data_IF_905839944385
#
_entry.id   IF_905839944385
#
_cell.length_a   1.000
_cell.length_b   1.000
_cell.length_c   1.000
_cell.angle_alpha   90.00
_cell.angle_beta   90.00
_cell.angle_gamma   90.00
#
_symmetry.space_group_name_H-M   'P 1'
#
loop_
_entity.id
_entity.type
_entity.pdbx_description
1 polymer ?
#
# COMPACT_ATOMS: atom_id res chain seq x y z
N UNK A 1 -0.62 -21.12 17.52
CA UNK A 1 -1.72 -20.41 17.83
C UNK A 1 -1.51 -19.59 18.34
N UNK A 2 -2.23 -18.38 18.85
CA UNK A 2 -2.22 -17.02 19.33
C UNK A 2 -1.42 -17.40 20.56
N UNK A 3 -1.80 -17.78 21.49
CA UNK A 3 -0.49 -18.29 22.85
C UNK A 3 0.71 -18.19 22.60
N UNK A 4 1.35 -19.11 21.23
CA UNK A 4 2.90 -19.18 20.71
C UNK A 4 3.36 -17.75 20.53
N UNK A 5 2.56 -16.92 19.56
CA UNK A 5 2.89 -15.59 19.65
C UNK A 5 2.93 -14.33 20.46
N UNK A 6 2.01 -14.97 21.68
CA UNK A 6 2.26 -13.81 23.15
C UNK A 6 3.30 -14.35 23.70
N UNK A 7 3.85 -16.26 23.40
CA UNK A 7 4.78 -16.54 24.45
C UNK A 7 6.22 -15.83 23.56
N UNK A 8 5.96 -14.98 22.38
CA UNK A 8 7.27 -14.66 21.58
C UNK A 8 7.43 -13.28 21.92
N UNK A 9 5.91 -12.39 22.15
CA UNK A 9 5.70 -10.99 22.24
C UNK A 9 6.14 -10.89 23.71
N UNK A 10 5.87 -11.53 24.96
CA UNK A 10 5.94 -11.75 26.07
C UNK A 10 7.71 -12.37 26.52
N UNK A 11 8.50 -13.11 25.45
CA UNK A 11 10.01 -13.14 25.17
C UNK A 11 10.33 -11.83 25.35
N UNK A 12 10.32 -10.71 23.82
CA UNK A 12 10.94 -10.26 23.49
C UNK A 12 10.32 -9.02 24.72
N UNK A 13 9.70 -8.72 25.41
CA UNK A 13 9.16 -8.03 26.73
C UNK A 13 10.12 -8.77 27.21
N UNK A 14 10.56 -9.77 27.83
CA UNK A 14 11.70 -9.98 29.07
C UNK A 14 12.59 -9.24 28.51
N UNK A 15 13.35 -9.41 27.20
CA UNK A 15 14.56 -9.18 26.37
C UNK A 15 15.17 -8.20 26.81
N UNK A 16 13.60 -6.78 27.07
CA UNK A 16 13.89 -5.69 27.30
C UNK A 16 13.66 -4.91 29.17
N UNK A 17 14.04 -6.31 30.10
CA UNK A 17 13.64 -6.65 31.23
C UNK A 17 14.75 -5.44 31.91
N UNK A 18 16.13 -5.50 31.33
CA UNK A 18 17.33 -4.57 31.89
C UNK A 18 16.65 -3.26 31.72
N UNK A 19 16.03 -3.19 31.04
CA UNK A 19 15.23 -1.57 30.62
C UNK A 19 14.08 -0.85 31.86
N UNK A 20 13.35 -1.95 32.47
CA UNK A 20 12.32 -1.52 32.96
C UNK A 20 12.69 -0.66 34.54
N UNK A 21 13.96 -1.09 35.52
CA UNK A 21 14.63 -0.62 36.53
C UNK A 21 15.29 0.76 36.10
N UNK A 22 15.48 1.60 34.77
CA UNK A 22 15.90 2.40 34.60
C UNK A 22 15.41 3.75 34.27
N UNK A 23 14.68 4.80 34.98
CA UNK A 23 14.52 5.84 34.60
C UNK A 23 14.63 6.32 33.07
N UNK A 24 13.32 5.96 32.77
CA UNK A 24 14.18 6.19 30.91
C UNK A 24 13.71 7.40 30.55
N UNK A 25 12.64 8.37 31.40
CA UNK A 25 12.12 9.22 31.35
C UNK A 25 13.56 10.35 31.84
N UNK A 26 14.03 10.39 32.61
CA UNK A 26 15.67 10.43 32.80
C UNK A 26 16.92 10.62 31.77
N UNK A 27 16.63 9.50 30.71
CA UNK A 27 17.76 8.97 29.80
C UNK A 27 17.23 10.19 28.47
N UNK A 28 15.69 10.12 28.71
CA UNK A 28 15.80 11.42 27.24
C UNK A 28 15.92 13.18 27.75
N UNK A 29 15.60 12.99 29.07
CA UNK A 29 15.64 14.19 29.70
C UNK A 29 17.40 14.57 29.12
N UNK A 30 18.56 13.69 29.42
CA UNK A 30 20.00 13.79 29.63
C UNK A 30 19.89 13.85 27.95
N UNK A 31 19.44 13.09 27.27
CA UNK A 31 19.86 13.04 25.80
C UNK A 31 19.01 14.53 25.03
N UNK A 32 18.46 14.74 25.59
CA UNK A 32 17.93 16.42 25.24
C UNK A 32 16.67 15.68 24.26
N UNK A 33 16.10 15.23 24.19
CA UNK A 33 15.50 14.65 23.62
C UNK A 33 13.56 14.92 23.91
N UNK A 34 12.74 15.13 22.29
CA UNK A 34 11.62 15.53 22.77
C UNK A 34 10.56 14.73 23.32
N UNK A 35 10.10 15.36 24.28
CA UNK A 35 9.52 14.11 25.39
C UNK A 35 7.68 14.37 25.30
N UNK A 36 7.53 15.07 23.71
CA UNK A 36 6.15 14.58 23.77
C UNK A 36 6.09 14.69 21.73
N UNK A 37 4.54 13.89 21.51
CA UNK A 37 4.21 13.16 20.37
C UNK A 37 2.77 14.01 20.39
N UNK A 38 2.74 14.87 19.02
CA UNK A 38 1.68 15.48 19.22
C UNK A 38 0.57 14.66 17.78
N UNK A 39 -0.40 14.47 18.28
CA UNK A 39 -1.26 13.37 17.13
C UNK A 39 -2.66 14.03 17.40
N UNK A 40 -3.61 14.09 16.26
CA UNK A 40 -4.33 15.32 16.42
C UNK A 40 -4.64 16.48 16.77
N UNK A 41 -5.23 16.29 18.37
CA UNK A 41 -5.39 17.27 19.17
C UNK A 41 -4.69 16.95 20.61
N UNK A 42 -4.20 15.72 20.57
CA UNK A 42 -3.99 15.27 21.81
C UNK A 42 -2.43 15.19 21.59
N UNK A 43 -1.36 15.55 23.22
CA UNK A 43 -0.27 15.28 23.47
C UNK A 43 -0.14 14.18 24.27
N UNK A 44 0.88 13.03 23.58
CA UNK A 44 1.37 11.92 24.37
C UNK A 44 2.54 12.12 24.52
N UNK A 45 2.96 11.88 25.96
CA UNK A 45 3.98 11.95 26.79
C UNK A 45 4.65 10.69 26.16
N UNK A 46 6.05 10.87 25.71
CA UNK A 46 6.87 9.82 25.71
C UNK A 46 7.61 9.66 27.14
N UNK A 47 7.47 8.42 27.46
CA UNK A 47 8.53 7.73 28.38
C UNK A 47 8.99 6.60 28.62
N UNK A 48 8.72 5.84 27.24
CA UNK A 48 10.12 5.09 27.01
C UNK A 48 10.79 5.27 25.88
N UNK A 49 12.28 5.08 26.08
CA UNK A 49 13.18 5.03 24.38
C UNK A 49 12.99 4.21 23.49
N UNK A 50 12.46 3.15 23.76
CA UNK A 50 12.09 2.07 22.77
C UNK A 50 11.04 2.63 22.07
N UNK A 51 9.72 3.36 22.15
CA UNK A 51 8.66 4.07 21.53
C UNK A 51 9.26 5.34 20.90
N UNK A 52 10.35 6.26 21.86
CA UNK A 52 11.26 7.04 20.89
C UNK A 52 11.35 6.95 19.81
N UNK A 53 12.59 5.69 19.68
CA UNK A 53 12.89 4.47 18.58
C UNK A 53 11.76 4.46 17.43
N UNK A 54 10.42 4.20 17.67
CA UNK A 54 9.38 3.79 17.05
C UNK A 54 8.98 5.45 16.27
N UNK A 55 8.87 6.24 17.08
CA UNK A 55 8.32 7.21 16.35
C UNK A 55 9.34 8.12 15.66
N UNK A 56 10.75 8.10 15.80
CA UNK A 56 11.73 8.53 14.58
C UNK A 56 12.07 7.48 13.70
N UNK A 57 11.47 5.93 13.24
CA UNK A 57 11.47 5.35 12.67
C UNK A 57 10.42 5.84 11.77
N UNK A 58 9.26 6.24 12.00
CA UNK A 58 8.26 6.55 11.41
C UNK A 58 7.97 7.54 10.68
N UNK A 59 9.14 8.79 11.12
CA UNK A 59 9.04 10.18 10.91
C UNK A 59 10.08 10.13 9.58
N UNK A 60 11.28 8.77 9.80
CA UNK A 60 12.13 8.65 8.57
C UNK A 60 10.90 7.78 7.46
N UNK A 61 10.45 7.22 7.85
CA UNK A 61 9.42 6.21 6.77
C UNK A 61 8.31 7.50 6.12
N UNK A 62 7.87 8.49 6.70
CA UNK A 62 7.35 9.58 5.86
C UNK A 62 8.35 10.66 5.04
N UNK A 63 9.24 10.72 5.54
CA UNK A 63 10.29 11.71 4.73
C UNK A 63 10.56 10.06 3.41
N UNK A 64 10.86 9.34 4.05
CA UNK A 64 11.36 8.27 2.18
C UNK A 64 9.78 8.07 1.31
N UNK A 65 8.80 8.44 2.22
CA UNK A 65 7.43 8.72 1.01
C UNK A 65 7.45 9.47 0.17
N UNK A 66 7.76 10.95 0.89
CA UNK A 66 7.77 11.97 0.39
C UNK A 66 9.05 12.63 -0.72
N UNK A 67 10.11 11.69 -0.13
CA UNK A 67 10.92 11.80 -1.43
C UNK A 67 10.84 11.03 -2.72
N UNK A 68 10.05 9.64 -2.65
CA UNK A 68 9.55 8.76 -3.74
C UNK A 68 8.71 9.75 -4.05
N UNK A 69 7.69 10.08 -3.88
CA UNK A 69 6.66 11.21 -4.75
C UNK A 69 7.53 11.97 -5.61
N UNK A 70 8.66 12.48 -5.48
CA UNK A 70 9.68 13.27 -5.64
C UNK A 70 10.16 12.73 -6.88
N UNK A 71 10.89 11.77 -6.38
CA UNK A 71 11.24 10.63 -7.60
C UNK A 71 10.35 10.54 -8.68
N UNK A 72 9.10 9.88 -8.10
CA UNK A 72 7.94 9.57 -9.31
C UNK A 72 7.89 10.70 -10.18
N UNK A 73 7.60 12.01 -9.89
CA UNK A 73 7.42 13.44 -10.67
C UNK A 73 8.57 13.19 -11.55
N UNK A 74 9.68 13.39 -11.07
CA UNK A 74 11.11 12.92 -12.21
C UNK A 74 10.80 12.27 -12.94
N UNK A 75 9.77 11.05 -12.97
CA UNK A 75 10.38 9.74 -13.64
C UNK A 75 11.58 8.96 -13.10
N UNK A 76 12.35 9.08 -12.05
CA UNK A 76 13.16 8.74 -11.73
C UNK A 76 12.58 7.26 -10.60
N UNK A 77 11.79 6.34 -11.21
CA UNK A 77 10.99 5.12 -10.90
C UNK A 77 11.98 4.56 -10.07
N UNK A 78 13.21 4.23 -10.10
CA UNK A 78 14.40 3.34 -9.61
C UNK A 78 14.22 3.98 -8.20
N UNK A 79 14.55 5.07 -8.17
CA UNK A 79 14.93 5.58 -6.83
C UNK A 79 13.25 6.29 -5.68
N UNK A 80 12.70 6.20 -6.27
CA UNK A 80 11.17 6.48 -6.47
C UNK A 80 10.58 4.81 -5.46
N UNK A 81 11.02 3.81 -6.24
CA UNK A 81 11.06 2.50 -5.80
C UNK A 81 11.56 2.11 -4.48
N UNK A 82 12.99 2.73 -4.93
CA UNK A 82 14.28 2.13 -3.17
C UNK A 82 13.33 2.63 -2.33
N UNK A 83 13.24 4.01 -2.36
CA UNK A 83 12.42 5.09 -1.59
C UNK A 83 11.10 4.25 -0.74
N UNK A 84 10.58 4.06 -1.58
CA UNK A 84 8.80 2.91 -0.87
C UNK A 84 9.24 1.44 -0.46
N UNK A 85 10.60 1.29 -0.72
CA UNK A 85 10.97 -0.31 -0.11
C UNK A 85 11.47 0.05 0.98
N UNK A 86 12.06 1.69 0.99
CA UNK A 86 12.80 1.61 2.42
C UNK A 86 11.88 2.54 3.56
N UNK A 87 10.93 2.98 2.89
CA UNK A 87 9.71 3.43 4.38
C UNK A 87 8.59 2.07 4.31
N UNK A 88 8.49 1.42 3.81
CA UNK A 88 7.66 0.21 4.15
C UNK A 88 8.95 -0.86 5.34
N UNK A 89 9.89 -0.83 5.22
CA UNK A 89 10.79 -0.93 6.07
C UNK A 89 10.76 -0.35 7.42
N UNK A 90 10.68 0.92 7.31
CA UNK A 90 11.43 1.62 8.03
C UNK A 90 9.43 1.81 9.05
N UNK A 91 8.41 1.48 8.64
CA UNK A 91 7.27 1.43 9.41
C UNK A 91 7.21 0.07 10.23
N UNK A 92 7.45 -0.95 9.50
CA UNK A 92 7.80 -2.44 9.95
C UNK A 92 8.30 -2.49 10.85
N UNK A 93 10.14 -1.95 11.02
CA UNK A 93 10.98 -2.17 12.53
C UNK A 93 9.92 -0.91 13.12
N UNK A 94 9.42 0.40 13.15
CA UNK A 94 8.94 1.00 13.81
C UNK A 94 7.96 0.55 14.74
N UNK A 95 6.32 -0.24 13.95
CA UNK A 95 5.47 -1.16 14.43
C UNK A 95 6.41 -2.37 15.64
N UNK A 96 7.70 -2.97 15.52
CA UNK A 96 8.35 -3.76 16.12
C UNK A 96 8.79 -2.60 17.70
N UNK A 97 9.10 -1.73 17.32
CA UNK A 97 9.70 -0.69 18.59
C UNK A 97 8.34 -0.56 19.35
N UNK A 98 7.38 0.07 18.89
CA UNK A 98 6.06 0.04 19.33
C UNK A 98 5.39 -0.86 19.84
N UNK A 99 5.60 -2.31 19.69
CA UNK A 99 4.84 -3.72 20.23
C UNK A 99 6.15 -3.36 21.44
N UNK A 100 7.24 -3.56 21.64
CA UNK A 100 8.26 -3.95 22.45
C UNK A 100 8.35 -3.05 23.59
N UNK A 101 7.49 -1.43 23.32
CA UNK A 101 7.64 -0.54 24.54
C UNK A 101 6.98 -1.01 25.75
N UNK A 102 7.77 -0.79 26.68
CA UNK A 102 6.99 -0.81 28.34
C UNK A 102 6.39 -0.54 28.67
N UNK A 103 7.51 0.88 28.54
CA UNK A 103 6.98 2.33 29.64
C UNK A 103 5.65 2.69 29.01
N UNK A 104 6.14 2.91 27.62
CA UNK A 104 4.61 3.52 27.19
C UNK A 104 3.04 2.82 27.47
N UNK A 105 2.61 4.04 28.19
CA UNK A 105 1.02 3.37 28.24
C UNK A 105 0.14 4.08 27.56
N UNK A 106 0.50 4.81 26.66
CA UNK A 106 -0.17 5.33 25.36
C UNK A 106 0.45 5.99 24.07
N UNK A 107 -0.39 5.30 22.99
CA UNK A 107 0.73 5.08 21.74
C UNK A 107 0.21 5.86 21.21
N UNK A 108 -1.25 6.17 20.79
CA UNK A 108 -2.12 6.80 20.06
C UNK A 108 -2.52 5.57 18.60
N UNK A 109 -3.02 6.28 17.73
CA UNK A 109 -3.23 5.63 16.39
C UNK A 109 -2.42 5.21 15.62
N UNK A 110 -1.34 6.66 15.45
CA UNK A 110 -0.18 6.31 13.99
C UNK A 110 0.86 6.04 14.30
N UNK A 111 1.07 5.19 16.24
CA UNK A 111 2.38 4.63 16.28
C UNK A 111 1.93 3.50 17.15
N UNK A 112 0.77 3.22 16.83
CA UNK A 112 -0.07 1.34 17.16
C UNK A 112 0.94 0.79 16.31
N UNK A 113 1.20 -0.69 16.99
CA UNK A 113 2.00 -1.33 16.05
C UNK A 113 0.97 -1.75 14.74
N UNK A 114 -0.14 -1.56 15.19
CA UNK A 114 -1.59 -2.49 13.97
C UNK A 114 -1.01 -1.21 12.89
N UNK A 115 -1.32 -0.17 13.18
CA UNK A 115 -1.57 1.06 11.96
C UNK A 115 0.14 1.08 11.04
N UNK A 116 1.14 0.67 12.22
CA UNK A 116 2.65 1.19 11.40
C UNK A 116 2.63 -0.15 10.65
N UNK A 117 2.17 -1.53 10.73
CA UNK A 117 2.28 -2.68 10.25
C UNK A 117 1.44 -2.42 8.48
N UNK A 118 0.14 -1.82 8.87
CA UNK A 118 -0.52 -1.23 7.46
C UNK A 118 -0.09 -0.24 6.99
N UNK A 119 0.46 0.75 7.24
CA UNK A 119 1.93 1.97 6.96
C UNK A 119 2.58 1.09 6.28
N UNK A 120 2.92 0.27 6.30
CA UNK A 120 4.28 -1.03 5.63
C UNK A 120 3.91 -1.36 4.43
N UNK A 121 2.65 -1.80 4.61
CA UNK A 121 1.83 -2.77 3.38
C UNK A 121 1.58 -2.06 2.31
N UNK A 122 1.26 -0.82 2.58
CA UNK A 122 0.71 0.59 1.72
C UNK A 122 1.86 1.17 1.07
N UNK A 123 2.81 1.33 1.85
CA UNK A 123 3.99 1.53 0.97
C UNK A 123 4.62 0.65 0.25
N UNK A 124 4.52 -0.80 0.24
CA UNK A 124 5.19 -1.62 -0.12
C UNK A 124 3.72 -1.56 -1.29
N UNK A 125 2.73 -1.59 -1.64
CA UNK A 125 1.76 -1.25 -2.39
C UNK A 125 2.06 -0.75 -3.68
N UNK A 126 2.51 0.15 -2.77
CA UNK A 126 3.01 1.88 -3.95
C UNK A 126 4.20 1.51 -4.47
N UNK A 127 5.18 0.74 -3.55
CA UNK A 127 6.57 0.63 -4.83
C UNK A 127 6.16 -0.40 -5.60
N UNK A 128 5.47 -1.07 -5.58
CA UNK A 128 4.83 -2.29 -6.90
C UNK A 128 4.03 -1.50 -7.64
N UNK A 129 3.66 -0.84 -6.99
CA UNK A 129 2.78 0.43 -8.44
C UNK A 129 4.07 1.09 -9.35
N UNK A 130 4.63 1.43 -8.64
CA UNK A 130 5.72 2.61 -9.65
C UNK A 130 6.46 1.68 -10.48
N UNK A 131 6.83 0.51 -9.34
CA UNK A 131 7.50 -0.68 -10.46
C UNK A 131 6.44 -1.27 -11.73
N UNK A 132 5.24 -1.62 -11.75
CA UNK A 132 4.42 -1.91 -12.91
C UNK A 132 4.49 -0.86 -13.86
N UNK A 133 4.24 0.12 -13.23
CA UNK A 133 4.30 1.57 -14.56
C UNK A 133 5.74 1.42 -14.92
N UNK A 134 6.83 1.55 -14.55
CA UNK A 134 8.15 1.56 -14.95
C UNK A 134 8.20 0.65 -16.29
N UNK A 135 7.99 -0.92 -15.94
CA UNK A 135 7.89 -2.24 -16.63
C UNK A 135 6.93 -1.76 -17.81
N UNK A 136 5.69 -1.62 -17.65
CA UNK A 136 4.80 -1.01 -18.49
C UNK A 136 5.08 0.24 -19.62
N UNK A 137 6.30 1.14 -18.78
CA UNK A 137 6.81 2.11 -19.99
C UNK A 137 7.94 1.71 -20.62
N UNK A 138 8.42 1.03 -20.18
CA UNK A 138 9.59 0.15 -20.71
C UNK A 138 9.31 -1.09 -22.29
N UNK A 139 7.68 -1.17 -22.01
CA UNK A 139 7.08 -2.08 -22.87
C UNK A 139 7.34 -3.61 -22.27
N UNK A 140 7.92 -3.61 -21.09
CA UNK A 140 8.53 -5.24 -20.74
C UNK A 140 6.83 -6.02 -19.85
N UNK A 141 5.49 -5.96 -21.10
CA UNK A 141 4.73 -6.43 -20.96
C UNK A 141 4.04 -7.44 -19.98
N UNK A 142 4.76 -8.07 -20.02
CA UNK A 142 5.09 -9.48 -19.47
C UNK A 142 5.25 -9.33 -18.06
N UNK A 143 6.22 -8.83 -17.72
CA UNK A 143 6.66 -8.31 -16.36
C UNK A 143 5.71 -7.87 -15.65
N UNK A 144 5.35 -6.27 -16.55
CA UNK A 144 4.01 -5.40 -15.72
C UNK A 144 3.12 -6.20 -15.01
N UNK A 145 2.47 -7.42 -16.36
CA UNK A 145 1.60 -7.97 -16.24
C UNK A 145 1.70 -9.11 -15.00
N UNK A 146 2.70 -9.30 -14.11
CA UNK A 146 3.07 -10.18 -12.96
C UNK A 146 3.02 -8.84 -12.15
N UNK A 147 3.73 -8.12 -12.36
CA UNK A 147 3.40 -6.80 -11.45
C UNK A 147 1.89 -6.50 -10.88
N UNK A 148 1.06 -5.64 -12.06
CA UNK A 148 -0.17 -5.77 -11.76
C UNK A 148 -0.88 -7.00 -10.67
N UNK A 149 -0.90 -8.45 -11.47
CA UNK A 149 -1.17 -9.32 -10.93
C UNK A 149 -0.89 -9.52 -9.25
N UNK A 150 -0.11 -8.97 -8.87
CA UNK A 150 0.26 -9.01 -7.62
C UNK A 150 0.34 -7.75 -6.83
N UNK A 151 -0.37 -6.49 -7.07
CA UNK A 151 -0.90 -5.89 -6.48
C UNK A 151 -2.31 -6.14 -6.45
N UNK A 152 -2.96 -6.35 -7.28
CA UNK A 152 -4.64 -6.91 -7.20
C UNK A 152 -4.39 -7.87 -5.73
N UNK A 153 -3.39 -8.69 -5.49
CA UNK A 153 -3.64 -9.77 -4.26
C UNK A 153 -3.06 -8.87 -3.36
N UNK A 154 -2.35 -7.76 -3.02
CA UNK A 154 -2.18 -6.82 -2.10
C UNK A 154 -3.59 -6.20 -1.68
N UNK A 155 -4.16 -5.31 -2.38
CA UNK A 155 -4.82 -4.54 -2.64
C UNK A 155 -5.76 -5.03 -1.69
N UNK A 156 -6.36 -6.45 -2.08
CA UNK A 156 -7.07 -7.44 -1.91
C UNK A 156 -6.84 -7.79 -0.48
N UNK A 157 -5.75 -8.01 -0.37
CA UNK A 157 -5.47 -8.22 1.25
C UNK A 157 -5.21 -6.98 2.17
N UNK A 158 -4.98 -5.83 1.98
CA UNK A 158 -5.13 -4.39 2.21
C UNK A 158 -7.11 -4.13 3.02
N UNK A 159 -7.72 -4.80 1.60
CA UNK A 159 -9.26 -4.46 2.15
C UNK A 159 -9.34 -5.88 3.04
N UNK A 160 -9.07 -6.45 3.43
CA UNK A 160 -9.40 -7.57 4.54
C UNK A 160 -8.31 -7.16 6.09
N UNK A 161 -7.80 -6.67 5.91
CA UNK A 161 -6.59 -6.35 7.11
C UNK A 161 -6.80 -5.44 8.47
N UNK A 162 -8.10 -4.02 7.89
CA UNK A 162 -8.61 -3.29 8.74
C UNK A 162 -10.03 -2.87 8.06
N UNK A 163 -10.59 -2.37 8.86
CA UNK A 163 -12.40 -2.15 8.24
C UNK A 163 -11.91 -0.50 8.56
N UNK A 164 -12.04 -0.55 6.84
CA UNK A 164 -11.82 0.88 6.28
C UNK A 164 -13.30 2.20 6.56
N UNK A 165 -13.14 2.71 6.50
CA UNK A 165 -14.06 3.77 6.21
C UNK A 165 -14.56 3.74 4.69
N UNK A 166 -15.98 3.94 4.38
CA UNK A 166 -16.50 3.69 2.95
C UNK A 166 -15.70 4.19 1.93
N UNK A 167 -15.23 5.48 1.78
CA UNK A 167 -14.37 5.96 0.72
C UNK A 167 -13.30 4.66 0.32
N UNK A 168 -12.15 4.89 1.77
CA UNK A 168 -10.90 4.03 1.54
C UNK A 168 -11.45 2.75 0.87
N UNK A 169 -12.31 2.00 1.16
CA UNK A 169 -12.90 0.63 1.15
C UNK A 169 -13.34 0.69 -0.42
N UNK A 170 -13.65 1.59 -0.98
CA UNK A 170 -14.24 1.52 -2.73
C UNK A 170 -13.10 1.73 -3.10
N UNK A 171 -11.92 3.07 -2.64
CA UNK A 171 -10.52 2.98 -3.80
C UNK A 171 -9.99 1.88 -3.72
N UNK A 172 -9.79 0.95 -2.82
CA UNK A 172 -8.91 -0.54 -2.26
C UNK A 172 -9.76 -1.06 -3.42
N UNK A 173 -11.14 -1.41 -3.80
CA UNK A 173 -11.87 -2.09 -4.34
C UNK A 173 -11.70 -2.18 -5.80
N UNK A 174 -12.03 -0.81 -6.44
CA UNK A 174 -11.91 0.06 -7.70
C UNK A 174 -10.31 -0.44 -8.08
N UNK A 175 -9.43 -0.07 -6.83
CA UNK A 175 -8.17 -0.64 -7.56
C UNK A 175 -7.71 -2.20 -7.84
N UNK A 176 -7.92 -2.69 -6.81
CA UNK A 176 -7.78 -4.33 -6.88
C UNK A 176 -8.64 -4.81 -8.29
N UNK A 177 -9.42 -4.41 -8.91
CA UNK A 177 -10.29 -4.64 -10.05
C UNK A 177 -9.88 -4.31 -11.56
N UNK A 178 -8.99 -2.87 -11.25
CA UNK A 178 -8.15 -2.03 -12.21
C UNK A 178 -6.95 -2.74 -12.40
N UNK A 179 -6.07 -3.17 -11.52
CA UNK A 179 -4.78 -3.69 -11.47
C UNK A 179 -5.04 -5.30 -12.05
N UNK A 180 -6.41 -5.96 -11.49
CA UNK A 180 -6.73 -7.11 -12.41
C UNK A 180 -6.64 -7.39 -14.02
N UNK A 181 -7.93 -6.30 -14.11
CA UNK A 181 -8.08 -5.80 -15.48
C UNK A 181 -6.49 -5.41 -16.57
N UNK A 182 -5.78 -4.98 -15.93
CA UNK A 182 -4.32 -4.59 -16.54
C UNK A 182 -3.52 -5.54 -16.11
N UNK A 183 -3.54 -6.33 -15.55
CA UNK A 183 -2.83 -7.57 -15.52
C UNK A 183 -3.15 -8.57 -16.37
N UNK A 184 -4.70 -8.57 -17.04
CA UNK A 184 -4.79 -9.65 -17.62
C UNK A 184 -4.23 -9.27 -19.30
N UNK A 185 -5.14 -7.80 -19.20
CA UNK A 185 -4.92 -7.00 -20.74
C UNK A 185 -3.25 -7.35 -21.24
N UNK A 186 -2.54 -6.71 -20.33
CA UNK A 186 -0.84 -6.87 -20.61
C UNK A 186 0.19 -8.16 -20.95
N UNK A 187 -0.88 -8.97 -20.37
CA UNK A 187 -0.41 -10.62 -20.46
C UNK A 187 -1.39 -11.30 -21.82
N UNK A 188 -2.62 -10.71 -22.27
CA UNK A 188 -2.92 -10.93 -23.27
C UNK A 188 -1.83 -10.43 -25.04
N UNK A 189 -1.64 -9.15 -24.98
CA UNK A 189 -0.80 -8.41 -25.45
C UNK A 189 0.90 -8.77 -25.65
N UNK A 190 1.52 -9.31 -24.64
CA UNK A 190 2.78 -10.05 -24.29
C UNK A 190 2.49 -11.58 -24.79
N UNK A 191 1.11 -12.20 -24.84
CA UNK A 191 1.30 -13.83 -25.61
C UNK A 191 1.16 -13.38 -26.90
N UNK A 192 0.88 -12.29 -27.73
CA UNK A 192 0.52 -11.54 -29.29
C UNK A 192 1.84 -11.64 -28.89
N UNK A 193 2.62 -10.78 -28.50
CA UNK A 193 3.90 -10.35 -29.00
C UNK A 193 5.16 -11.22 -28.97
N UNK A 194 5.30 -12.36 -28.41
CA UNK A 194 5.70 -13.52 -27.91
C UNK A 194 5.99 -14.83 -28.91
N UNK A 195 6.09 -13.80 -30.20
CA UNK A 195 6.10 -14.72 -31.12
C UNK A 195 7.04 -15.93 -31.58
N UNK A 196 7.51 -16.77 -30.79
CA UNK A 196 8.30 -17.80 -30.52
C UNK A 196 7.50 -19.20 -30.73
N UNK A 197 6.57 -19.15 -30.64
CA UNK A 197 5.46 -20.29 -31.06
C UNK A 197 3.94 -19.65 -31.38
N UNK A 198 3.11 -20.90 -32.23
CA UNK A 198 1.73 -20.20 -32.52
C UNK A 198 1.34 -19.89 -31.35
N UNK A 199 0.17 -18.58 -31.56
CA UNK A 199 -0.32 -17.92 -30.36
C UNK A 199 -1.81 -18.62 -30.18
N UNK A 200 -1.70 -19.13 -29.13
CA UNK A 200 -3.09 -19.27 -28.80
C UNK A 200 -4.06 -18.29 -28.50
N UNK A 201 -4.57 -18.19 -29.76
CA UNK A 201 -5.82 -17.48 -29.89
C UNK A 201 -7.31 -17.70 -28.86
N UNK A 202 -6.86 -18.57 -28.79
CA UNK A 202 -8.16 -18.72 -27.29
C UNK A 202 -8.16 -18.32 -26.43
N UNK A 203 -6.45 -18.44 -25.91
CA UNK A 203 -5.92 -17.81 -24.38
C UNK A 203 -6.36 -16.59 -24.63
N UNK A 204 -5.43 -16.05 -25.65
CA UNK A 204 -5.60 -14.54 -25.67
C UNK A 204 -7.34 -13.80 -25.69
N UNK A 205 -7.94 -14.40 -26.60
CA UNK A 205 -9.45 -13.95 -26.36
C UNK A 205 -10.38 -13.72 -25.17
N UNK A 206 -10.25 -15.14 -24.46
CA UNK A 206 -9.50 -15.43 -22.83
C UNK A 206 -9.34 -14.39 -21.73
N UNK A 207 -8.31 -14.07 -21.84
CA UNK A 207 -7.60 -12.82 -21.35
C UNK A 207 -8.13 -11.55 -21.81
N UNK A 208 -8.67 -11.05 -22.89
CA UNK A 208 -8.98 -9.88 -22.79
C UNK A 208 -10.28 -9.67 -22.46
N UNK A 209 -10.99 -11.01 -23.02
CA UNK A 209 -12.48 -10.84 -22.12
C UNK A 209 -12.48 -10.76 -20.50
N UNK A 210 -11.09 -11.19 -20.02
CA UNK A 210 -11.40 -10.87 -18.40
C UNK A 210 -11.00 -9.58 -18.34
N UNK A 211 -9.98 -9.20 -19.17
CA UNK A 211 -9.67 -7.60 -18.76
C UNK A 211 -10.58 -6.96 -18.76
N UNK A 212 -11.66 -6.71 -19.48
CA UNK A 212 -13.18 -5.84 -19.82
C UNK A 212 -14.03 -6.24 -18.93
N UNK A 213 -14.22 -7.25 -18.38
CA UNK A 213 -14.94 -7.79 -17.01
C UNK A 213 -14.91 -6.51 -15.97
N UNK A 214 -13.23 -6.89 -15.75
CA UNK A 214 -12.49 -6.41 -14.78
C UNK A 214 -12.57 -4.57 -14.92
N UNK A 215 -12.03 -4.13 -16.43
CA UNK A 215 -12.37 -2.73 -16.05
C UNK A 215 -13.77 -2.43 -15.55
N UNK A 216 -15.04 -3.12 -16.41
CA UNK A 216 -15.84 -2.61 -16.19
C UNK A 216 -16.25 -2.66 -14.51
N UNK A 217 -16.08 -3.37 -13.80
CA UNK A 217 -16.01 -2.98 -12.18
C UNK A 217 -15.51 -2.60 -11.77
N UNK A 218 -14.37 -1.93 -12.31
CA UNK A 218 -13.51 -1.06 -11.55
C UNK A 218 -14.27 0.27 -11.55
N UNK A 219 -14.92 0.54 -13.10
CA UNK A 219 -15.49 1.75 -13.40
C UNK A 219 -16.63 1.96 -13.10
N UNK A 220 -17.27 1.08 -12.91
CA UNK A 220 -18.53 1.00 -11.86
C UNK A 220 -18.60 1.45 -10.40
N UNK A 221 -17.41 0.63 -9.63
CA UNK A 221 -17.37 0.78 -8.65
C UNK A 221 -16.88 2.89 -8.50
N UNK A 222 -16.22 3.55 -9.41
CA UNK A 222 -15.73 4.56 -9.34
C UNK A 222 -16.96 5.58 -9.85
N UNK A 223 -17.69 5.19 -10.48
CA UNK A 223 -18.86 6.28 -10.94
C UNK A 223 -19.68 6.29 -9.37
N UNK A 224 -19.81 5.34 -9.32
CA UNK A 224 -20.90 4.94 -8.27
C UNK A 224 -19.90 5.83 -7.07
N UNK A 225 -18.63 6.01 -6.40
CA UNK A 225 -18.00 6.80 -5.93
C UNK A 225 -18.30 7.92 -6.05
N UNK A 226 -18.24 8.49 -7.54
CA UNK A 226 -18.56 10.28 -7.51
C UNK A 226 -19.89 10.23 -7.60
N UNK A 227 -20.79 9.18 -7.60
CA UNK A 227 -22.36 9.74 -7.76
C UNK A 227 -22.77 9.96 -6.13
N UNK A 228 -22.32 8.56 -5.10
CA UNK A 228 -23.14 8.37 -4.01
C UNK A 228 -22.06 9.04 -2.52
N UNK A 229 -20.96 9.26 -2.64
CA UNK A 229 -20.16 9.64 -1.77
C UNK A 229 -19.76 11.29 -1.95
N UNK A 230 -20.49 11.59 -0.61
CA UNK A 230 -20.79 12.70 0.25
C UNK A 230 -19.66 14.24 -0.01
N UNK A 231 -18.54 13.36 0.67
CA UNK A 231 -17.24 13.55 1.18
C UNK A 231 -15.87 13.68 0.63
N UNK A 232 -16.14 13.85 -0.94
CA UNK A 232 -14.70 13.93 -1.74
C UNK A 232 -14.40 14.88 -1.86
N UNK A 233 -13.11 15.54 -1.89
CA UNK A 233 -12.37 16.67 -2.33
C UNK A 233 -12.54 16.80 -4.18
N UNK A 234 -12.48 18.21 -4.20
CA UNK A 234 -12.14 18.15 -6.12
C UNK A 234 -11.02 17.54 -6.18
N UNK A 235 -10.28 17.58 -5.45
CA UNK A 235 -8.74 16.87 -6.29
C UNK A 235 -8.86 15.28 -6.12
N UNK A 236 -9.98 14.56 -5.16
CA UNK A 236 -10.20 13.32 -5.22
C UNK A 236 -11.46 12.98 -6.52
N UNK A 237 -12.31 13.95 -6.47
CA UNK A 237 -13.06 13.86 -7.68
C UNK A 237 -12.42 13.80 -8.99
N UNK A 238 -11.48 14.60 -9.26
CA UNK A 238 -10.62 14.85 -10.40
C UNK A 238 -9.75 13.76 -10.87
N UNK A 239 -9.38 12.91 -9.90
CA UNK A 239 -8.60 11.62 -9.81
C UNK A 239 -9.20 10.65 -9.99
N UNK A 240 -10.25 10.35 -9.70
CA UNK A 240 -11.48 9.64 -10.06
C UNK A 240 -11.96 9.81 -11.33
N UNK A 241 -12.40 10.80 -12.21
CA UNK A 241 -12.81 11.06 -13.68
C UNK A 241 -11.42 11.01 -14.02
N UNK A 242 -10.32 10.89 -13.73
CA UNK A 242 -9.16 10.55 -14.76
C UNK A 242 -8.98 8.84 -14.75
N UNK A 243 -9.07 8.20 -13.77
CA UNK A 243 -8.86 6.94 -14.02
C UNK A 243 -10.29 6.43 -14.66
N UNK A 244 -11.71 7.06 -14.78
CA UNK A 244 -12.29 6.60 -15.67
C UNK A 244 -11.89 6.62 -17.16
N UNK A 245 -11.77 7.71 -17.19
CA UNK A 245 -10.95 8.27 -18.49
C UNK A 245 -10.12 6.99 -19.18
N UNK A 246 -9.08 7.10 -18.01
CA UNK A 246 -8.02 5.59 -18.46
C UNK A 246 -8.89 4.26 -18.91
N UNK A 247 -9.41 4.04 -18.04
CA UNK A 247 -10.17 2.58 -18.41
C UNK A 247 -10.91 2.61 -19.60
N UNK A 248 -11.80 3.91 -19.86
CA UNK A 248 -12.85 3.69 -21.16
C UNK A 248 -11.27 3.87 -22.32
N UNK A 249 -10.32 4.49 -22.28
CA UNK A 249 -9.34 4.22 -23.16
C UNK A 249 -9.04 2.28 -23.60
N UNK A 250 -8.69 1.91 -22.43
CA UNK A 250 -8.27 0.32 -22.21
C UNK A 250 -9.54 -0.34 -22.95
N UNK A 251 -10.75 -0.01 -22.66
CA UNK A 251 -11.70 -0.83 -22.70
C UNK A 251 -12.01 -0.93 -24.61
N UNK A 252 -11.84 0.37 -25.12
CA UNK A 252 -11.81 0.87 -26.70
C UNK A 252 -10.67 0.38 -27.51
N UNK A 253 -9.53 -0.60 -26.57
CA UNK A 253 -8.74 -0.89 -27.02
C UNK A 253 -8.58 -2.30 -27.32
N UNK A 254 -9.49 -2.98 -26.33
CA UNK A 254 -10.01 -4.27 -26.36
C UNK A 254 -11.31 -4.87 -27.11
N UNK A 255 -10.95 -4.82 -28.43
CA UNK A 255 -12.14 -5.67 -29.31
C UNK A 255 -12.32 -6.81 -29.59
N UNK A 256 -13.41 -7.30 -27.87
CA UNK A 256 -13.74 -8.71 -27.76
C UNK A 256 -15.11 -8.36 -26.63
N UNK A 257 -15.76 -9.27 -27.09
CA UNK A 257 -17.34 -9.24 -26.47
C UNK A 257 -17.09 -9.36 -24.95
N UNK A 258 -18.20 -8.83 -24.29
CA UNK A 258 -17.87 -9.05 -22.51
C UNK A 258 -18.02 -10.34 -21.86
N UNK A 259 -17.41 -10.89 -21.22
CA UNK A 259 -17.74 -11.91 -20.24
C UNK A 259 -19.01 -11.90 -19.57
N UNK A 260 -20.49 -12.73 -20.01
CA UNK A 260 -21.43 -12.83 -19.02
C UNK A 260 -21.07 -13.65 -17.61
N UNK A 261 -20.61 -12.94 -17.12
CA UNK A 261 -20.84 -13.68 -15.67
C UNK A 261 -22.04 -13.01 -14.70
N UNK A 262 -22.99 -13.62 -14.71
CA UNK A 262 -24.14 -13.96 -13.77
C UNK A 262 -23.41 -13.73 -12.35
#
# INVERSE_FOLDING_TARGET
GLDDLNLVKEYTIILNVNYKDENQKKILQELDITSQFHEENTDIEIQDLTFECARALWVLAKAYSQISDVFDEEEDWENAVISMVESSKMYKTAAYFSAAAVNQYEKGITLSPEELELSSEEARIFAQSVAATREESKNNKYFASKLYSGLSVMSKRLFYLRKHEEKKRQQIRAQFHYDMGRACDLKAQASIESSITDINKEKVMKLKQKAQFYYLKAKDIWENMITNLKDLSSDEAENIENNISIINDHIKEIDEEQLDYE
#
